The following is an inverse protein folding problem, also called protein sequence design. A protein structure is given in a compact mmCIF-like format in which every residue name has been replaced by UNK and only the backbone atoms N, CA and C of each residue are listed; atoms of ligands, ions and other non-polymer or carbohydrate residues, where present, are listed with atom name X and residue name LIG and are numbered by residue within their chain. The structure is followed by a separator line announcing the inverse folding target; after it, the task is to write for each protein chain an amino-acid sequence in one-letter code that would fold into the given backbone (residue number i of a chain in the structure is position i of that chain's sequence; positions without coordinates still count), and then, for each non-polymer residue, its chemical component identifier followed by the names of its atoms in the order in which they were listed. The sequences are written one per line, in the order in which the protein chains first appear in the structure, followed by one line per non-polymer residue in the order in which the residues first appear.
data_IF_088727958220
#
_entry.id   IF_088727958220
#
_cell.length_a   1.000
_cell.length_b   1.000
_cell.length_c   1.000
_cell.angle_alpha   90.00
_cell.angle_beta   90.00
_cell.angle_gamma   90.00
#
_symmetry.space_group_name_H-M   'P 1'
#
loop_
_entity.id
_entity.type
_entity.pdbx_description
1 polymer ?
#
# COMPACT_ATOMS: atom_id res chain seq x y z
N UNK A 1 -4.58 -11.14 23.12
CA UNK A 1 -3.07 -11.91 23.60
C UNK A 1 -2.29 -10.92 23.19
N UNK A 2 -1.38 -10.39 23.08
CA UNK A 2 0.10 -9.75 22.95
C UNK A 2 1.28 -10.89 23.67
N UNK A 3 1.78 -11.31 22.47
CA UNK A 3 3.12 -12.27 22.74
C UNK A 3 4.56 -11.53 21.94
N UNK A 4 5.39 -11.92 22.33
CA UNK A 4 7.00 -11.92 22.35
C UNK A 4 7.52 -12.68 20.97
N UNK A 5 7.40 -11.89 19.50
CA UNK A 5 8.07 -12.81 18.23
C UNK A 5 9.51 -13.11 18.29
N UNK A 6 9.93 -11.83 19.05
CA UNK A 6 11.39 -11.63 18.93
C UNK A 6 12.09 -10.45 19.65
N UNK A 7 13.28 -10.77 20.40
CA UNK A 7 13.89 -10.05 21.17
C UNK A 7 15.29 -9.83 19.92
N UNK A 8 15.53 -8.67 20.31
CA UNK A 8 16.79 -8.01 19.87
C UNK A 8 17.81 -7.72 20.63
N UNK A 9 19.47 -8.19 20.25
CA UNK A 9 19.97 -8.03 20.98
C UNK A 9 20.49 -6.82 22.03
N UNK A 10 21.31 -6.90 22.34
CA UNK A 10 21.65 -5.38 23.29
C UNK A 10 20.44 -4.29 23.29
N UNK A 11 19.11 -4.58 23.72
CA UNK A 11 18.42 -3.83 23.77
C UNK A 11 17.61 -3.87 25.35
N UNK A 12 16.83 -3.12 25.42
CA UNK A 12 15.77 -2.82 27.06
C UNK A 12 15.24 -4.60 27.17
N UNK A 13 14.56 -5.09 26.76
CA UNK A 13 13.91 -6.20 26.59
C UNK A 13 14.88 -7.69 26.93
N UNK A 14 15.83 -7.09 26.01
CA UNK A 14 17.15 -8.54 26.48
C UNK A 14 17.89 -8.31 27.64
N UNK A 15 18.12 -7.22 28.45
CA UNK A 15 18.62 -6.87 29.76
C UNK A 15 17.45 -7.37 30.42
N UNK A 16 16.12 -7.24 30.65
CA UNK A 16 15.14 -7.48 31.05
C UNK A 16 14.89 -9.11 31.13
N UNK A 17 15.69 -10.31 30.49
CA UNK A 17 15.85 -11.47 29.98
C UNK A 17 14.40 -11.94 29.54
N UNK A 18 13.85 -11.09 28.31
CA UNK A 18 12.40 -11.28 28.10
C UNK A 18 12.88 -11.90 26.77
N UNK A 19 12.12 -13.17 26.00
CA UNK A 19 11.97 -13.96 25.63
C UNK A 19 11.01 -14.26 24.68
N UNK A 20 11.34 -14.76 23.23
CA UNK A 20 10.06 -15.34 22.33
C UNK A 20 9.22 -15.79 22.69
N UNK A 21 8.07 -15.83 22.57
CA UNK A 21 6.87 -16.65 23.37
C UNK A 21 6.22 -16.01 24.56
N UNK A 22 7.07 -15.21 25.17
CA UNK A 22 6.62 -14.26 26.89
C UNK A 22 4.98 -13.88 25.94
N UNK A 23 4.38 -13.67 27.44
CA UNK A 23 2.82 -13.38 26.85
C UNK A 23 2.52 -12.23 27.53
N UNK A 24 2.78 -10.75 27.07
CA UNK A 24 2.46 -9.72 28.00
C UNK A 24 0.62 -9.36 27.91
N UNK A 25 0.97 -9.35 29.30
CA UNK A 25 -1.05 -9.07 29.77
C UNK A 25 -1.00 -7.59 30.46
N UNK A 26 -0.21 -7.08 30.30
CA UNK A 26 -0.59 -5.17 31.47
C UNK A 26 0.55 -4.72 31.34
N UNK A 27 0.24 -3.27 31.01
CA UNK A 27 1.29 -2.43 31.51
C UNK A 27 0.41 -0.94 32.36
N UNK A 28 1.34 -1.05 33.29
CA UNK A 28 1.08 -0.05 34.19
C UNK A 28 -0.58 0.15 34.57
N UNK A 29 -0.80 -1.32 34.89
CA UNK A 29 -2.33 -1.96 35.48
C UNK A 29 -3.17 -2.34 34.59
N UNK A 30 -2.91 -1.61 32.99
CA UNK A 30 -3.97 -1.51 32.11
C UNK A 30 -3.83 -2.94 31.32
N UNK A 31 -4.55 -3.84 30.79
CA UNK A 31 -5.22 -5.18 30.08
C UNK A 31 -4.36 -4.50 28.51
N UNK A 32 -3.51 -5.49 28.46
CA UNK A 32 -3.02 -5.50 26.69
C UNK A 32 -4.16 -6.25 25.65
N UNK A 33 -4.87 -6.22 24.73
CA UNK A 33 -5.81 -6.61 24.07
C UNK A 33 -5.36 -7.10 22.81
N UNK A 34 -4.40 -6.17 22.31
CA UNK A 34 -3.36 -6.37 21.11
C UNK A 34 -2.24 -5.05 21.19
N UNK A 35 -1.66 -5.46 19.76
CA UNK A 35 -0.15 -4.59 19.41
C UNK A 35 -0.61 -3.14 19.88
N UNK A 36 -1.89 -2.62 19.61
CA UNK A 36 -1.78 -1.06 19.79
C UNK A 36 -1.50 -0.62 21.27
N UNK A 37 -2.63 -1.14 22.42
CA UNK A 37 -2.26 -1.33 23.49
C UNK A 37 -0.97 -1.47 23.96
N UNK A 38 -0.09 -2.07 22.93
CA UNK A 38 1.10 -2.36 23.55
C UNK A 38 2.25 -1.06 23.51
N UNK A 39 1.77 -0.35 22.08
CA UNK A 39 2.73 0.66 22.12
C UNK A 39 2.04 1.93 22.28
N UNK A 40 0.68 2.35 22.96
CA UNK A 40 0.46 3.01 23.78
C UNK A 40 0.96 3.30 25.06
N UNK A 41 0.72 2.31 25.21
CA UNK A 41 0.94 2.03 26.85
C UNK A 41 2.84 1.80 27.15
N UNK A 42 3.10 1.15 26.42
CA UNK A 42 5.04 0.95 26.52
C UNK A 42 5.17 2.34 26.62
N UNK A 43 4.42 3.42 25.73
CA UNK A 43 5.37 4.84 25.34
C UNK A 43 5.92 5.83 26.94
N UNK A 44 5.23 5.30 27.87
CA UNK A 44 5.94 5.95 28.96
C UNK A 44 7.23 5.28 29.36
N UNK A 45 7.85 6.45 30.15
CA UNK A 45 9.37 6.29 30.44
C UNK A 45 9.15 5.40 31.83
N UNK A 46 8.39 5.34 32.42
CA UNK A 46 8.24 4.59 33.70
C UNK A 46 7.16 3.69 33.65
N UNK A 47 7.77 2.19 33.72
CA UNK A 47 6.53 0.91 32.95
C UNK A 47 6.85 0.21 34.24
N UNK A 48 5.47 -0.57 34.59
CA UNK A 48 4.93 -1.68 35.44
C UNK A 48 4.57 -3.06 34.34
N UNK A 49 5.13 -4.06 33.92
CA UNK A 49 5.14 -4.97 32.93
C UNK A 49 4.98 -6.14 33.34
N UNK A 50 3.33 -6.80 33.59
CA UNK A 50 2.54 -8.04 33.84
C UNK A 50 3.44 -8.94 32.86
N UNK A 51 3.83 -10.36 32.65
CA UNK A 51 3.98 -11.05 31.51
C UNK A 51 3.84 -12.51 32.24
N UNK A 52 3.93 -13.33 31.32
CA UNK A 52 3.74 -14.85 31.65
C UNK A 52 5.05 -15.14 30.15
N UNK A 53 6.18 -15.61 31.25
CA UNK A 53 6.99 -16.51 30.22
C UNK A 53 6.85 -17.82 29.71
N UNK A 54 6.77 -18.38 28.53
CA UNK A 54 7.01 -19.62 27.96
C UNK A 54 6.93 -20.69 28.98
N UNK A 55 7.53 -20.81 30.02
CA UNK A 55 7.31 -21.69 31.17
C UNK A 55 6.13 -21.86 31.84
N UNK A 56 5.42 -20.66 31.89
CA UNK A 56 3.84 -20.81 32.88
C UNK A 56 4.43 -19.47 33.83
N UNK A 57 5.21 -19.19 34.00
CA UNK A 57 5.66 -18.87 35.63
C UNK A 57 5.33 -16.91 35.01
N UNK A 58 4.86 -16.56 36.04
CA UNK A 58 4.06 -14.98 36.01
C UNK A 58 5.37 -13.89 36.43
N UNK A 59 5.78 -13.28 36.12
CA UNK A 59 6.22 -11.89 35.88
C UNK A 59 6.23 -10.55 36.26
N UNK A 60 6.62 -9.50 37.23
CA UNK A 60 6.53 -8.36 36.99
C UNK A 60 7.74 -7.96 36.54
N UNK A 61 7.76 -6.50 35.87
CA UNK A 61 9.10 -5.83 35.66
C UNK A 61 8.88 -4.69 35.57
N UNK A 62 9.43 -4.20 36.69
CA UNK A 62 9.59 -2.42 36.68
C UNK A 62 10.86 -1.97 35.90
N UNK A 63 10.61 -1.05 34.88
CA UNK A 63 11.40 -0.40 33.99
C UNK A 63 11.14 0.75 34.21
N UNK A 64 12.90 1.71 34.32
CA UNK A 64 13.10 2.90 33.69
C UNK A 64 13.46 3.12 32.88
N UNK A 65 13.19 3.52 31.66
CA UNK A 65 13.47 3.96 30.10
C UNK A 65 13.77 5.23 29.94
N UNK A 66 15.04 5.43 28.86
CA UNK A 66 15.36 6.69 28.95
C UNK A 66 14.20 7.46 27.96
N UNK A 67 13.83 8.41 27.68
CA UNK A 67 12.89 8.99 26.28
C UNK A 67 13.38 8.36 25.21
N UNK A 68 12.98 7.64 24.69
CA UNK A 68 13.20 7.53 23.29
C UNK A 68 13.59 6.51 22.43
N UNK A 69 13.84 5.60 23.54
CA UNK A 69 15.08 4.58 23.64
C UNK A 69 13.85 3.06 23.37
N UNK A 70 13.91 2.67 21.65
CA UNK A 70 13.42 1.37 21.49
C UNK A 70 13.60 0.48 22.83
N UNK A 71 11.86 -0.38 22.88
CA UNK A 71 12.25 -1.40 24.30
C UNK A 71 13.35 -2.84 23.42
N UNK A 72 12.99 -2.61 22.02
CA UNK A 72 13.48 -3.94 21.09
C UNK A 72 13.16 -4.99 21.16
N UNK A 73 11.76 -5.19 20.54
CA UNK A 73 11.01 -6.38 20.80
C UNK A 73 10.24 -6.50 19.50
N UNK A 74 10.03 -7.64 18.99
CA UNK A 74 8.84 -7.42 18.03
C UNK A 74 7.85 -8.46 18.47
N UNK A 75 6.59 -8.18 18.55
CA UNK A 75 5.20 -8.71 18.75
C UNK A 75 4.60 -10.48 17.64
N UNK A 76 4.41 -10.87 17.92
CA UNK A 76 3.65 -12.00 17.16
C UNK A 76 2.55 -10.78 16.13
N UNK A 77 2.09 -11.29 14.82
CA UNK A 77 1.54 -10.73 14.08
C UNK A 77 -0.11 -10.46 14.85
N UNK A 78 -0.81 -9.87 14.78
CA UNK A 78 -2.20 -9.57 15.63
C UNK A 78 -3.16 -10.42 14.42
N UNK A 79 -4.04 -11.34 15.58
CA UNK A 79 -5.24 -11.96 14.54
C UNK A 79 -5.88 -10.22 13.37
N UNK A 80 -6.14 -10.72 12.60
CA UNK A 80 -6.53 -9.89 11.57
C UNK A 80 -8.16 -9.69 11.68
N UNK A 81 -9.16 -8.68 11.99
CA UNK A 81 -10.79 -8.80 12.25
C UNK A 81 -10.90 -8.83 10.52
N UNK A 82 -11.70 -9.76 10.26
CA UNK A 82 -12.41 -10.30 8.71
C UNK A 82 -13.16 -9.17 7.80
N UNK A 83 -13.19 -9.01 6.79
CA UNK A 83 -14.22 -8.48 6.26
C UNK A 83 -15.22 -8.97 6.06
N UNK A 84 -16.34 -8.37 6.41
CA UNK A 84 -17.68 -8.89 6.23
C UNK A 84 -18.60 -8.95 5.26
N UNK A 85 -17.92 -8.17 3.88
CA UNK A 85 -18.62 -7.86 2.86
C UNK A 85 -18.89 -9.10 1.88
N UNK A 86 -18.99 -8.98 1.10
CA UNK A 86 -19.08 -9.56 -0.29
C UNK A 86 -19.40 -9.07 -1.78
N UNK A 87 -18.20 -7.94 -1.62
CA UNK A 87 -18.03 -6.99 -2.91
C UNK A 87 -18.10 -7.77 -4.17
N UNK A 88 -18.43 -7.26 -5.10
CA UNK A 88 -18.35 -8.38 -6.36
C UNK A 88 -17.03 -7.78 -6.61
N UNK A 89 -16.56 -6.89 -6.30
CA UNK A 89 -15.10 -6.09 -7.18
C UNK A 89 -14.00 -6.54 -6.28
N UNK A 90 -14.59 -7.51 -5.16
CA UNK A 90 -13.37 -7.85 -4.47
C UNK A 90 -11.76 -7.84 -5.08
N UNK A 91 -10.91 -7.47 -5.01
CA UNK A 91 -9.19 -7.77 -5.51
C UNK A 91 -9.11 -9.26 -5.22
N UNK A 92 -9.47 -9.74 -3.65
CA UNK A 92 -9.00 -10.62 -3.47
C UNK A 92 -10.03 -11.85 -4.03
N UNK A 93 -11.33 -11.99 -4.15
CA UNK A 93 -11.90 -13.23 -4.76
C UNK A 93 -11.68 -13.40 -6.42
N UNK A 94 -10.78 -12.05 -7.22
CA UNK A 94 -10.13 -12.59 -7.87
C UNK A 94 -8.79 -13.15 -8.23
N UNK A 95 -8.38 -13.61 -7.04
CA UNK A 95 -6.84 -14.14 -7.06
C UNK A 95 -7.30 -15.62 -7.30
N UNK A 96 -6.21 -16.18 -8.47
CA UNK A 96 -6.39 -17.42 -8.64
C UNK A 96 -5.82 -18.56 -7.50
N UNK A 97 -6.63 -19.45 -7.04
CA UNK A 97 -6.35 -20.75 -6.30
C UNK A 97 -5.05 -21.19 -6.17
N UNK A 98 -4.75 -21.54 -4.66
CA UNK A 98 -3.41 -22.10 -4.58
C UNK A 98 -1.83 -21.25 -4.53
N UNK A 99 -2.46 -19.53 -4.39
CA UNK A 99 -1.59 -19.41 -3.81
C UNK A 99 -1.19 -18.96 -2.30
N UNK A 100 -0.12 -18.64 -1.46
CA UNK A 100 0.33 -18.29 -0.47
C UNK A 100 -0.83 -17.62 0.51
N UNK A 101 -1.26 -18.24 1.81
CA UNK A 101 -2.46 -18.21 2.31
C UNK A 101 -2.85 -16.38 2.71
N UNK A 102 -1.47 -15.44 2.94
CA UNK A 102 -2.05 -14.59 3.58
C UNK A 102 -2.19 -13.79 2.48
N UNK A 103 -2.30 -13.94 0.81
CA UNK A 103 -3.14 -13.14 -0.47
C UNK A 103 -4.43 -13.20 0.32
N UNK A 104 -4.67 -14.42 0.34
CA UNK A 104 -6.35 -15.26 0.61
C UNK A 104 -7.20 -13.99 2.03
N UNK A 105 -6.41 -13.20 2.83
CA UNK A 105 -6.87 -12.53 3.74
C UNK A 105 -7.91 -11.12 4.01
N UNK A 106 -8.98 -11.57 3.54
CA UNK A 106 -9.56 -10.00 3.51
C UNK A 106 -9.70 -9.15 4.96
N UNK A 107 -9.08 -8.33 5.29
CA UNK A 107 -9.00 -7.37 5.93
C UNK A 107 -10.15 -6.23 6.18
N UNK A 108 -11.06 -5.84 7.53
CA UNK A 108 -11.36 -5.21 8.35
C UNK A 108 -11.30 -4.52 8.96
N UNK A 109 -9.90 -4.15 8.88
CA UNK A 109 -9.71 -3.90 10.69
C UNK A 109 -9.05 -2.60 11.02
N UNK A 110 -9.80 -1.87 11.77
CA UNK A 110 -9.14 -0.16 11.71
C UNK A 110 -7.93 0.22 12.69
N UNK A 111 -6.95 -0.96 13.07
CA UNK A 111 -5.73 -0.86 13.82
C UNK A 111 -4.54 -1.14 12.72
N UNK A 112 -5.15 -1.89 11.46
CA UNK A 112 -4.27 -1.94 10.69
C UNK A 112 -4.54 -0.40 9.47
N UNK A 113 -5.42 0.12 9.59
CA UNK A 113 -6.03 1.37 8.71
C UNK A 113 -5.02 2.05 9.43
N UNK A 114 -5.19 2.22 10.64
CA UNK A 114 -4.27 4.02 11.57
C UNK A 114 -2.60 2.77 11.54
N UNK A 115 -2.06 2.31 11.34
CA UNK A 115 -1.02 1.49 11.68
C UNK A 115 -0.07 1.37 10.36
N UNK A 116 -0.64 0.92 9.32
CA UNK A 116 -0.12 0.79 8.12
C UNK A 116 -0.91 1.13 6.73
N UNK A 117 -1.77 1.71 7.17
CA UNK A 117 -2.33 2.72 5.89
C UNK A 117 -3.30 1.49 5.42
N UNK A 118 -3.55 0.61 5.73
CA UNK A 118 -4.64 -0.54 5.54
C UNK A 118 -6.02 0.01 5.17
N UNK A 119 -6.95 0.23 3.73
CA UNK A 119 -7.79 0.90 3.84
C UNK A 119 -9.24 -0.21 4.11
N UNK A 120 -9.98 0.29 5.01
CA UNK A 120 -10.92 -0.51 5.78
C UNK A 120 -12.29 0.37 5.58
N UNK A 121 -13.12 -0.89 5.40
CA UNK A 121 -14.39 -0.40 5.48
C UNK A 121 -15.31 0.47 6.75
N UNK A 122 -14.89 -0.11 7.75
CA UNK A 122 -15.28 -0.08 8.72
C UNK A 122 -16.64 -0.24 8.79
N UNK A 123 -16.98 -1.57 8.48
CA UNK A 123 -18.31 -2.31 7.85
C UNK A 123 -18.69 -3.44 9.47
N UNK A 124 -17.53 -3.44 10.19
CA UNK A 124 -17.41 -4.60 11.30
C UNK A 124 -17.18 -3.69 12.66
N UNK A 125 -17.38 -2.66 12.70
CA UNK A 125 -16.94 -1.75 14.00
C UNK A 125 -18.09 -1.39 15.27
N UNK A 126 -17.79 -1.77 16.20
CA UNK A 126 -18.56 -1.91 17.42
C UNK A 126 -18.06 -0.89 18.53
N UNK A 127 -19.75 -0.56 19.38
CA UNK A 127 -19.96 0.58 20.58
C UNK A 127 -18.31 0.53 20.71
N UNK A 128 -17.64 -0.31 21.46
CA UNK A 128 -16.02 -0.77 22.23
C UNK A 128 -15.28 0.07 21.34
N UNK A 129 -15.45 -0.10 19.78
CA UNK A 129 -14.62 0.33 18.51
C UNK A 129 -13.92 1.68 18.87
N UNK A 130 -15.43 2.57 19.00
CA UNK A 130 -15.60 3.71 18.83
C UNK A 130 -14.74 4.35 19.97
N UNK A 131 -15.34 4.14 20.91
CA UNK A 131 -14.52 4.18 21.95
C UNK A 131 -12.80 4.31 21.95
N UNK A 132 -12.42 3.30 21.71
CA UNK A 132 -10.95 3.06 21.01
C UNK A 132 -10.58 3.73 20.71
N UNK A 133 -11.16 4.23 19.61
CA UNK A 133 -10.69 5.14 18.18
C UNK A 133 -10.44 6.46 19.07
N UNK A 134 -11.23 6.86 19.85
CA UNK A 134 -11.59 8.33 20.13
C UNK A 134 -10.08 8.14 21.26
N UNK A 135 -10.66 7.08 22.28
CA UNK A 135 -9.42 7.04 23.37
C UNK A 135 -7.88 7.18 22.73
N UNK A 136 -7.66 6.58 22.00
CA UNK A 136 -6.21 6.40 21.73
C UNK A 136 -6.06 7.43 20.60
N UNK A 137 -7.15 8.41 20.30
CA UNK A 137 -7.11 9.47 18.92
C UNK A 137 -6.06 8.64 17.80
N UNK A 138 -6.79 7.55 17.44
CA UNK A 138 -6.14 6.92 16.29
C UNK A 138 -6.44 7.80 14.52
N UNK A 139 -5.69 8.33 14.05
CA UNK A 139 -5.88 9.53 13.19
C UNK A 139 -4.72 9.64 12.43
N UNK A 140 -4.79 9.54 11.00
CA UNK A 140 -5.72 9.32 10.66
C UNK A 140 -6.40 8.07 10.39
N UNK A 141 -7.05 7.54 10.00
CA UNK A 141 -7.54 6.47 9.45
C UNK A 141 -7.94 6.63 7.92
N UNK A 142 -7.68 5.41 7.13
CA UNK A 142 -7.82 5.41 5.70
C UNK A 142 -9.14 4.32 5.68
N UNK A 143 -10.01 4.74 4.43
CA UNK A 143 -11.60 4.38 4.75
C UNK A 143 -11.57 3.93 3.07
N UNK A 144 -12.26 2.52 2.67
CA UNK A 144 -12.65 2.34 2.00
C UNK A 144 -14.66 2.49 1.85
N UNK A 145 -14.34 3.64 1.48
CA UNK A 145 -16.00 4.56 1.27
C UNK A 145 -16.90 3.93 0.72
N UNK A 146 -16.58 3.73 -0.99
CA UNK A 146 -17.14 3.38 -2.31
C UNK A 146 -18.35 4.36 -2.76
N UNK A 147 -19.27 4.45 -1.92
CA UNK A 147 -20.60 5.05 -1.64
C UNK A 147 -20.92 5.53 -0.77
N UNK A 148 -21.69 7.03 -0.46
CA UNK A 148 -22.33 7.79 1.20
C UNK A 148 -23.68 7.15 0.59
N UNK A 149 -24.39 7.46 -0.44
CA UNK A 149 -25.95 6.96 -0.69
C UNK A 149 -25.84 5.63 0.17
N UNK A 150 -26.62 5.39 1.25
CA UNK A 150 -26.48 4.35 2.00
C UNK A 150 -26.90 3.06 1.15
N UNK A 151 -28.46 2.66 0.13
CA UNK A 151 -28.70 1.91 -0.38
C UNK A 151 -27.44 1.52 -1.32
N UNK A 152 -26.89 2.25 -2.57
CA UNK A 152 -26.16 2.30 -3.08
C UNK A 152 -24.71 1.77 -2.69
N UNK A 153 -24.21 1.99 -1.29
CA UNK A 153 -23.43 1.23 -0.54
C UNK A 153 -23.45 -0.37 0.03
N UNK A 154 -24.84 -0.87 0.50
CA UNK A 154 -25.43 -2.20 0.51
C UNK A 154 -25.45 -2.35 -0.26
N UNK A 155 -25.73 -2.33 -1.75
CA UNK A 155 -25.33 -3.15 -3.00
C UNK A 155 -24.16 -3.31 -3.60
N UNK A 156 -22.89 -2.01 -3.34
CA UNK A 156 -21.65 -2.40 -3.67
C UNK A 156 -20.88 -3.17 -2.91
N UNK A 157 -21.16 -2.97 -1.72
CA UNK A 157 -20.67 -4.34 -0.74
C UNK A 157 -21.63 -5.65 -0.37
N UNK A 158 -22.44 -5.92 -1.19
CA UNK A 158 -23.04 -6.77 -0.74
C UNK A 158 -23.61 -7.39 0.52
N UNK A 159 -23.99 -6.19 1.35
CA UNK A 159 -23.81 -6.85 2.93
C UNK A 159 -25.48 -5.36 3.35
N UNK A 160 -26.43 -6.23 3.50
CA UNK A 160 -27.41 -5.66 3.90
C UNK A 160 -26.93 -4.86 5.62
N UNK A 161 -26.30 -5.37 5.76
CA UNK A 161 -26.14 -5.06 7.56
C UNK A 161 -25.12 -3.62 7.27
N UNK A 162 -24.57 -3.41 6.67
CA UNK A 162 -23.71 -2.18 6.61
C UNK A 162 -24.14 -0.90 7.21
N UNK A 163 -22.86 -1.05 8.06
CA UNK A 163 -23.61 0.58 8.68
C UNK A 163 -23.65 1.77 7.39
N UNK A 164 -24.36 2.51 8.02
CA UNK A 164 -24.25 4.19 7.39
C UNK A 164 -23.18 4.67 7.34
N UNK A 165 -22.05 4.97 6.42
CA UNK A 165 -20.88 5.52 6.84
C UNK A 165 -20.67 7.00 7.04
N UNK A 166 -21.89 7.78 6.56
CA UNK A 166 -21.50 9.20 7.00
C UNK A 166 -21.97 9.06 8.35
N UNK A 167 -22.54 8.42 8.96
CA UNK A 167 -23.11 8.41 10.16
C UNK A 167 -21.80 8.10 11.35
N UNK A 168 -20.32 7.21 10.62
CA UNK A 168 -19.66 6.88 11.23
C UNK A 168 -18.65 7.64 11.44
N UNK A 169 -18.52 8.15 9.88
CA UNK A 169 -17.26 9.25 9.85
C UNK A 169 -17.76 10.39 10.37
N UNK A 170 -19.34 10.97 10.52
CA UNK A 170 -19.34 12.36 11.58
C UNK A 170 -19.26 11.95 12.90
N UNK A 171 -19.77 11.31 13.33
CA UNK A 171 -18.83 10.37 14.99
C UNK A 171 -17.76 10.66 14.68
N UNK A 172 -16.73 9.74 14.43
CA UNK A 172 -15.16 10.09 14.51
C UNK A 172 -14.71 11.35 14.50
N UNK A 173 -15.02 11.77 13.17
CA UNK A 173 -14.71 13.34 13.01
C UNK A 173 -15.10 14.58 13.94
N UNK A 174 -15.90 14.20 14.56
CA UNK A 174 -16.76 15.63 16.04
C UNK A 174 -15.72 14.69 17.70
N UNK A 175 -15.07 13.38 17.27
CA UNK A 175 -13.97 13.43 18.19
C UNK A 175 -12.70 13.73 17.83
N UNK A 176 -12.29 14.05 16.73
CA UNK A 176 -10.56 14.85 16.08
C UNK A 176 -10.45 13.70 15.60
N UNK A 177 -10.74 12.70 14.71
CA UNK A 177 -10.53 11.73 13.98
C UNK A 177 -10.45 11.89 12.41
N UNK A 178 -9.48 11.99 11.68
CA UNK A 178 -9.10 12.20 10.56
C UNK A 178 -9.15 11.27 9.15
N UNK A 179 -9.66 11.39 8.08
CA UNK A 179 -9.60 10.47 7.32
C UNK A 179 -8.72 10.62 6.06
N UNK A 180 -8.20 9.45 5.24
CA UNK A 180 -7.61 9.32 3.89
C UNK A 180 -8.92 8.29 3.12
N UNK A 181 -9.77 9.24 2.51
CA UNK A 181 -10.85 8.15 1.87
C UNK A 181 -10.74 7.80 0.58
N UNK A 182 -10.99 6.18 0.43
CA UNK A 182 -10.77 5.59 -0.93
C UNK A 182 -11.97 5.16 -1.78
N UNK A 183 -12.14 5.51 -2.76
CA UNK A 183 -13.51 5.19 -3.52
C UNK A 183 -13.01 4.20 -4.74
N UNK A 184 -13.60 2.69 -4.78
CA UNK A 184 -13.55 2.18 -6.07
C UNK A 184 -14.46 2.70 -6.63
N UNK A 185 -14.50 2.68 -8.30
CA UNK A 185 -15.30 3.15 -9.45
C UNK A 185 -15.48 2.05 -10.13
N UNK A 186 -17.17 1.90 -9.53
CA UNK A 186 -17.75 0.85 -10.57
C UNK A 186 -18.60 1.03 -11.39
N UNK A 187 -18.40 1.07 -12.57
CA UNK A 187 -19.36 1.69 -13.60
C UNK A 187 -20.55 1.56 -13.90
N UNK A 188 -21.81 2.49 -13.68
CA UNK A 188 -22.87 2.16 -13.85
C UNK A 188 -23.48 1.69 -11.95
N UNK A 189 -22.76 1.46 -11.25
CA UNK A 189 -22.86 1.12 -9.63
C UNK A 189 -22.95 2.47 -8.66
N UNK A 190 -21.52 3.03 -9.09
CA UNK A 190 -21.20 4.26 -8.25
C UNK A 190 -20.60 5.44 -8.78
N UNK A 191 -20.80 5.29 -10.02
CA UNK A 191 -20.30 6.48 -10.76
C UNK A 191 -21.39 7.80 -11.13
N UNK A 192 -21.11 8.39 -11.73
CA UNK A 192 -22.40 9.94 -11.86
C UNK A 192 -22.81 10.59 -10.87
N UNK A 193 -24.18 10.70 -10.92
CA UNK A 193 -24.63 10.94 -9.86
C UNK A 193 -24.73 10.15 -8.43
N UNK A 194 -24.29 9.16 -8.10
CA UNK A 194 -23.51 8.57 -6.92
C UNK A 194 -22.48 9.04 -6.58
N UNK A 195 -21.57 8.77 -7.65
CA UNK A 195 -20.14 9.21 -7.02
C UNK A 195 -20.47 11.15 -6.68
N UNK A 196 -21.21 12.14 -7.20
CA UNK A 196 -21.44 13.56 -7.13
C UNK A 196 -22.01 13.86 -5.44
N UNK A 197 -22.42 12.85 -5.19
CA UNK A 197 -23.43 12.49 -4.26
C UNK A 197 -22.39 12.41 -2.90
N UNK A 198 -21.64 11.08 -3.13
CA UNK A 198 -20.60 10.97 -2.44
C UNK A 198 -19.42 11.92 -1.66
N UNK A 199 -18.94 12.50 -2.91
CA UNK A 199 -18.03 13.37 -3.04
C UNK A 199 -18.47 14.87 -2.54
N UNK A 200 -20.09 14.94 -2.17
CA UNK A 200 -20.63 16.08 -1.68
C UNK A 200 -20.44 15.69 0.02
N UNK A 201 -21.21 14.54 0.33
CA UNK A 201 -21.15 14.48 1.57
C UNK A 201 -20.00 14.15 2.45
N UNK A 202 -18.60 13.53 1.79
CA UNK A 202 -17.09 13.24 2.23
C UNK A 202 -17.06 15.37 2.71
N UNK A 203 -16.98 15.93 1.50
CA UNK A 203 -16.75 17.41 1.35
C UNK A 203 -17.44 18.01 2.70
N UNK A 204 -18.44 18.15 3.12
CA UNK A 204 -19.28 18.28 3.75
C UNK A 204 -18.51 18.27 5.26
N UNK A 205 -17.68 17.18 5.44
CA UNK A 205 -17.62 16.53 6.47
C UNK A 205 -16.30 17.73 7.30
N UNK A 206 -15.78 18.57 6.03
CA UNK A 206 -14.51 19.36 6.24
C UNK A 206 -13.27 19.13 6.41
N UNK A 207 -12.64 19.58 7.52
CA UNK A 207 -11.20 19.13 7.65
C UNK A 207 -11.09 17.47 8.37
N UNK A 208 -11.95 17.01 8.23
CA UNK A 208 -11.59 15.55 9.23
C UNK A 208 -11.40 14.55 7.49
N UNK A 209 -12.34 14.86 6.31
CA UNK A 209 -11.44 14.38 5.59
C UNK A 209 -10.56 14.75 4.40
N UNK A 210 -8.80 13.96 4.90
CA UNK A 210 -7.46 14.62 4.37
C UNK A 210 -7.86 14.65 2.63
N UNK A 211 -7.84 13.76 2.11
CA UNK A 211 -7.81 13.45 0.78
C UNK A 211 -9.21 12.32 0.47
N UNK A 212 -9.49 12.23 -1.00
CA UNK A 212 -10.46 10.79 -1.57
C UNK A 212 -9.59 10.61 -2.69
N UNK A 213 -9.48 9.17 -2.73
CA UNK A 213 -8.98 8.84 -4.07
C UNK A 213 -9.65 8.06 -4.72
N UNK A 214 -10.03 8.41 -5.87
CA UNK A 214 -10.80 7.68 -7.07
C UNK A 214 -10.14 6.23 -7.97
N UNK A 215 -10.43 5.44 -7.56
CA UNK A 215 -9.60 4.24 -8.29
C UNK A 215 -10.66 3.41 -9.24
N UNK A 216 -10.01 2.94 -10.04
CA UNK A 216 -11.03 1.98 -11.23
C UNK A 216 -11.06 0.93 -10.22
N UNK A 217 -12.13 -0.02 -10.84
CA UNK A 217 -12.57 -1.76 -10.53
C UNK A 217 -11.37 -1.81 -10.85
N UNK A 218 -10.48 -2.89 -10.23
CA UNK A 218 -9.69 -3.53 -11.20
C UNK A 218 -10.52 -5.25 -11.03
N UNK A 219 -9.92 -6.12 -12.63
CA UNK A 219 -10.63 -7.08 -13.27
C UNK A 219 -9.57 -8.25 -13.39
N UNK A 220 -9.37 -9.02 -12.73
CA UNK A 220 -8.60 -10.45 -13.17
C UNK A 220 -9.39 -11.04 -14.37
N UNK A 221 -8.75 -11.98 -14.73
CA UNK A 221 -9.28 -12.94 -15.53
C UNK A 221 -9.34 -14.68 -14.30
N UNK A 222 -9.90 -14.15 -13.36
CA UNK A 222 -10.59 -14.97 -12.18
C UNK A 222 -11.68 -14.53 -11.45
N UNK A 223 -11.97 -12.96 -11.71
CA UNK A 223 -12.99 -11.98 -10.92
C UNK A 223 -14.64 -12.56 -11.44
N UNK A 224 -14.54 -14.17 -10.96
CA UNK A 224 -15.87 -14.43 -11.80
C UNK A 224 -17.26 -14.06 -10.92
N UNK A 225 -17.04 -13.12 -10.19
CA UNK A 225 -18.08 -12.80 -9.41
C UNK A 225 -18.58 -11.51 -9.24
N UNK A 226 -17.37 -10.96 -10.36
CA UNK A 226 -17.67 -9.24 -11.19
C UNK A 226 -18.43 -9.71 -12.52
N UNK A 227 -19.92 -8.88 -12.29
CA UNK A 227 -20.54 -8.98 -14.01
C UNK A 227 -21.09 -7.23 -14.13
N UNK A 228 -20.24 -6.49 -13.55
CA UNK A 228 -19.89 -4.85 -13.91
C UNK A 228 -19.51 -5.26 -15.08
N UNK A 229 -19.58 -3.83 -15.57
CA UNK A 229 -18.64 -3.25 -16.98
C UNK A 229 -16.71 -2.67 -16.43
N UNK A 230 -16.60 -3.11 -17.10
CA UNK A 230 -14.66 -3.19 -16.77
C UNK A 230 -15.29 -1.45 -16.98
N UNK A 231 -13.77 -0.65 -16.24
CA UNK A 231 -13.59 0.92 -16.74
C UNK A 231 -13.23 1.30 -18.00
N UNK A 232 -14.21 1.57 -18.75
CA UNK A 232 -13.64 2.32 -20.15
C UNK A 232 -13.01 3.78 -20.36
N UNK A 233 -12.40 4.16 -21.30
CA UNK A 233 -12.37 5.49 -21.70
C UNK A 233 -12.92 6.20 -21.42
N UNK A 234 -14.72 6.27 -21.58
CA UNK A 234 -15.27 7.07 -21.79
C UNK A 234 -16.20 7.59 -19.99
N UNK A 235 -15.85 6.25 -19.43
CA UNK A 235 -16.02 6.06 -17.77
C UNK A 235 -14.90 6.56 -17.15
N UNK A 236 -13.67 6.40 -17.56
CA UNK A 236 -12.40 6.98 -16.64
C UNK A 236 -12.54 8.69 -16.87
N UNK A 237 -13.05 8.70 -18.25
CA UNK A 237 -12.73 10.28 -18.83
C UNK A 237 -13.95 11.05 -17.92
N UNK A 238 -15.16 11.01 -17.50
CA UNK A 238 -16.48 10.96 -16.59
C UNK A 238 -15.89 11.29 -15.29
N UNK A 239 -15.30 10.19 -14.90
CA UNK A 239 -14.93 10.38 -13.83
C UNK A 239 -13.74 11.29 -13.40
N UNK A 240 -12.80 11.55 -13.84
CA UNK A 240 -12.12 12.66 -14.06
C UNK A 240 -12.25 13.79 -14.29
N UNK A 241 -13.21 14.01 -15.01
CA UNK A 241 -14.03 15.34 -14.93
C UNK A 241 -14.98 15.58 -14.04
N UNK A 242 -15.19 14.70 -12.80
CA UNK A 242 -15.69 14.93 -11.56
C UNK A 242 -14.45 15.49 -10.44
N UNK A 243 -13.74 14.66 -10.95
CA UNK A 243 -12.42 14.88 -10.38
C UNK A 243 -12.18 16.32 -10.15
N UNK A 244 -12.04 17.27 -12.04
CA UNK A 244 -11.33 17.93 -11.94
C UNK A 244 -12.05 19.46 -11.30
N UNK A 245 -13.41 19.25 -11.43
CA UNK A 245 -14.60 19.91 -10.78
C UNK A 245 -14.72 20.09 -9.28
N UNK A 246 -14.32 18.89 -8.89
CA UNK A 246 -14.46 19.05 -7.27
C UNK A 246 -12.54 19.60 -6.26
N UNK A 247 -11.86 19.04 -7.47
CA UNK A 247 -10.58 19.89 -6.95
C UNK A 247 -10.30 21.35 -7.09
N UNK A 248 -11.26 22.19 -8.23
CA UNK A 248 -11.36 23.48 -8.81
C UNK A 248 -12.05 24.04 -7.53
N UNK A 249 -12.91 23.53 -6.76
CA UNK A 249 -13.57 23.89 -5.53
C UNK A 249 -12.82 23.55 -4.59
N UNK A 250 -12.35 22.72 -4.27
CA UNK A 250 -11.38 22.50 -3.50
C UNK A 250 -10.18 23.67 -3.35
N UNK A 251 -9.42 23.83 -4.60
CA UNK A 251 -9.16 25.02 -4.36
C UNK A 251 -9.25 26.14 -3.90
N UNK A 252 -10.53 26.54 -4.73
CA UNK A 252 -11.18 28.07 -3.99
C UNK A 252 -11.81 28.37 -2.97
N UNK A 253 -12.23 27.24 -2.12
CA UNK A 253 -13.01 27.22 -0.76
C UNK A 253 -12.03 26.53 0.51
N UNK A 254 -10.66 26.20 0.23
CA UNK A 254 -9.87 25.46 1.11
C UNK A 254 -8.66 25.57 1.41
N UNK A 255 -7.80 26.16 -0.40
CA UNK A 255 -6.81 26.63 -0.57
C UNK A 255 -5.81 25.01 -1.10
N UNK A 256 -6.26 24.46 -1.29
CA UNK A 256 -5.74 22.77 -1.62
C UNK A 256 -6.84 21.81 -2.52
N UNK A 257 -5.89 20.90 -3.11
CA UNK A 257 -6.37 19.73 -3.96
C UNK A 257 -7.39 18.82 -2.37
N UNK A 258 -8.44 18.25 -2.54
CA UNK A 258 -8.69 17.54 -1.73
C UNK A 258 -9.50 15.83 -2.32
N UNK A 259 -9.42 15.85 -3.76
CA UNK A 259 -10.03 14.73 -4.51
C UNK A 259 -8.71 13.98 -5.56
N UNK A 260 -8.61 13.32 -5.68
CA UNK A 260 -7.58 12.91 -6.70
C UNK A 260 -8.24 11.62 -7.42
N UNK A 261 -7.95 11.57 -9.14
CA UNK A 261 -7.95 10.35 -9.90
C UNK A 261 -6.64 9.07 -9.23
N UNK A 262 -6.72 8.10 -9.85
CA UNK A 262 -5.51 7.52 -9.64
C UNK A 262 -4.89 7.67 -11.15
N UNK A 263 -3.62 6.79 -11.50
CA UNK A 263 -2.66 7.28 -12.49
C UNK A 263 -3.79 6.27 -13.64
N UNK A 264 -3.68 4.84 -13.36
CA UNK A 264 -4.46 4.11 -13.91
C UNK A 264 -6.12 4.80 -14.37
N UNK A 265 -6.63 5.91 -13.76
CA UNK A 265 -7.72 6.74 -14.69
C UNK A 265 -7.41 7.48 -15.83
N UNK A 266 -6.16 8.15 -15.59
CA UNK A 266 -5.63 8.78 -16.50
C UNK A 266 -5.40 8.41 -17.90
N UNK A 267 -4.13 7.03 -17.06
CA UNK A 267 -3.97 6.30 -18.48
C UNK A 267 -5.37 5.96 -19.69
N UNK A 268 -6.09 5.25 -18.73
CA UNK A 268 -7.98 4.71 -19.40
C UNK A 268 -8.26 5.67 -20.16
N UNK A 269 -7.78 6.81 -19.52
CA UNK A 269 -8.90 7.85 -20.41
C UNK A 269 -7.89 8.52 -21.48
N UNK A 270 -6.69 8.35 -22.21
CA UNK A 270 -5.76 8.81 -22.60
C UNK A 270 -5.66 10.52 -22.32
N UNK A 271 -5.52 10.78 -21.35
CA UNK A 271 -5.34 12.57 -20.16
C UNK A 271 -4.08 11.89 -19.97
N UNK A 272 -3.30 13.29 -19.99
CA UNK A 272 -1.91 13.20 -19.47
C UNK A 272 -2.07 13.34 -18.17
N UNK A 273 -0.79 13.06 -17.57
CA UNK A 273 -0.79 12.71 -15.73
C UNK A 273 -0.16 13.98 -15.41
N UNK A 274 -1.01 14.58 -14.26
CA UNK A 274 -0.74 15.37 -13.62
C UNK A 274 1.07 15.69 -13.32
N UNK A 275 1.61 16.81 -12.91
CA UNK A 275 2.72 16.92 -12.52
C UNK A 275 3.46 16.82 -10.68
N UNK A 276 4.46 16.88 -10.65
CA UNK A 276 4.72 16.48 -8.76
C UNK A 276 3.67 17.23 -8.16
N UNK A 277 3.70 18.48 -8.01
CA UNK A 277 3.32 19.90 -7.57
C UNK A 277 1.36 19.43 -7.30
N UNK A 278 0.69 18.77 -8.12
CA UNK A 278 -0.55 18.48 -8.00
C UNK A 278 -0.98 17.57 -6.71
N UNK A 279 0.02 16.50 -6.98
CA UNK A 279 -0.50 15.57 -5.54
C UNK A 279 0.43 15.92 -4.21
N UNK A 280 0.89 17.20 -4.01
CA UNK A 280 1.46 17.47 -2.49
C UNK A 280 2.35 17.30 -2.10
N UNK A 281 2.35 15.82 -0.85
CA UNK A 281 2.68 15.04 -0.25
C UNK A 281 2.61 13.53 -0.52
N UNK A 282 1.95 13.66 -1.67
CA UNK A 282 2.08 12.08 -2.11
C UNK A 282 0.71 10.73 -1.32
N UNK A 283 -0.48 11.52 0.02
CA UNK A 283 -0.62 11.13 1.06
C UNK A 283 -1.38 9.66 0.07
N UNK A 284 -1.65 9.74 -1.29
CA UNK A 284 -2.78 8.73 -1.54
C UNK A 284 -1.97 7.83 -2.82
N UNK A 285 -0.37 7.29 -2.32
CA UNK A 285 0.37 7.08 -3.38
C UNK A 285 -0.06 5.91 -3.38
N UNK A 286 -0.26 4.63 -2.39
CA UNK A 286 -0.69 3.37 -2.19
C UNK A 286 -1.98 2.82 -3.24
N UNK A 287 -2.84 3.93 -3.43
CA UNK A 287 -4.04 3.91 -4.62
C UNK A 287 -3.26 3.99 -6.06
N UNK A 288 -2.18 3.81 -6.12
CA UNK A 288 -1.87 4.44 -7.30
C UNK A 288 -2.07 6.07 -7.74
N UNK A 289 -2.12 6.89 -6.91
CA UNK A 289 -2.69 8.15 -7.25
C UNK A 289 -1.28 8.66 -7.15
N UNK A 290 -0.67 9.87 -8.67
CA UNK A 290 0.59 9.92 -8.25
C UNK A 290 2.20 9.40 -8.50
N UNK A 291 1.97 8.30 -8.81
CA UNK A 291 3.00 7.24 -8.45
C UNK A 291 3.73 7.17 -9.34
N UNK A 292 3.11 7.94 -11.09
CA UNK A 292 4.60 7.89 -12.17
C UNK A 292 5.02 9.29 -11.82
N UNK A 293 4.05 10.17 -11.52
CA UNK A 293 4.96 11.93 -11.26
C UNK A 293 5.81 11.55 -9.95
N UNK A 294 5.55 10.80 -9.10
CA UNK A 294 6.40 10.61 -8.09
C UNK A 294 8.04 10.15 -8.30
N UNK A 295 7.81 9.01 -9.51
CA UNK A 295 8.86 8.72 -10.14
C UNK A 295 9.81 9.13 -11.24
N UNK A 296 9.04 10.23 -11.75
CA UNK A 296 9.55 11.07 -12.52
C UNK A 296 10.11 12.36 -11.66
N UNK A 297 9.87 12.90 -10.68
CA UNK A 297 10.89 13.45 -9.87
C UNK A 297 11.62 13.25 -9.13
N UNK A 298 11.68 11.91 -8.55
CA UNK A 298 13.13 10.86 -8.37
C UNK A 298 14.00 11.21 -9.15
N UNK A 299 13.41 10.25 -9.94
CA UNK A 299 14.35 10.29 -11.29
C UNK A 299 15.36 11.83 -11.77
N UNK A 300 14.37 12.72 -11.38
CA UNK A 300 14.72 14.24 -12.11
C UNK A 300 15.73 14.51 -10.44
N UNK A 301 15.48 14.19 -9.45
CA UNK A 301 16.49 14.49 -8.55
C UNK A 301 17.30 14.01 -8.37
N UNK A 302 17.92 12.42 -8.82
CA UNK A 302 18.75 11.73 -8.48
C UNK A 302 19.55 11.50 -9.46
N UNK A 303 19.17 11.80 -10.94
CA UNK A 303 19.93 11.40 -12.25
C UNK A 303 21.18 12.20 -12.57
N UNK A 304 21.48 13.55 -11.72
CA UNK A 304 22.27 14.17 -12.01
C UNK A 304 24.06 14.14 -11.45
N UNK A 305 23.34 12.40 -9.99
CA UNK A 305 24.53 12.22 -9.71
C UNK A 305 25.37 10.52 -10.16
N UNK A 306 24.19 10.29 -11.15
CA UNK A 306 24.88 8.92 -11.72
C UNK A 306 25.96 8.78 -12.25
N UNK A 307 26.74 8.30 -12.12
CA UNK A 307 27.86 7.58 -12.37
C UNK A 307 27.75 7.41 -14.00
N UNK A 308 28.82 7.18 -14.89
CA UNK A 308 29.19 6.76 -16.62
C UNK A 308 29.21 5.48 -16.40
N UNK A 309 28.55 5.28 -17.02
CA UNK A 309 27.62 3.74 -17.20
C UNK A 309 28.28 3.48 -18.67
N UNK A 310 29.46 4.02 -19.68
CA UNK A 310 29.28 3.91 -21.07
C UNK A 310 29.53 2.83 -21.69
N UNK A 311 28.70 2.52 -22.32
CA UNK A 311 28.22 0.83 -23.54
C UNK A 311 27.29 -0.16 -22.72
N UNK A 312 27.39 0.21 -21.23
CA UNK A 312 26.11 -0.74 -20.47
C UNK A 312 24.74 -0.61 -21.11
N UNK A 313 24.24 -2.00 -21.19
CA UNK A 313 23.17 -1.97 -22.00
C UNK A 313 22.42 -2.75 -20.83
N UNK A 314 21.30 -2.00 -19.88
CA UNK A 314 19.88 -2.10 -19.35
C UNK A 314 19.02 -2.23 -19.39
N UNK A 315 18.52 -3.56 -18.98
CA UNK A 315 17.22 -3.67 -19.25
C UNK A 315 16.37 -3.11 -17.95
N UNK A 316 15.02 -2.37 -18.73
CA UNK A 316 14.27 -2.11 -17.66
C UNK A 316 12.85 -3.09 -17.53
N UNK A 317 12.55 -3.56 -16.67
CA UNK A 317 11.30 -4.75 -16.98
C UNK A 317 10.18 -3.78 -16.09
N UNK A 318 8.85 -3.35 -16.90
CA UNK A 318 7.65 -3.17 -16.18
C UNK A 318 6.49 -3.97 -16.86
N UNK A 319 5.26 -3.01 -15.89
CA UNK A 319 3.92 -3.39 -16.31
C UNK A 319 3.89 -2.80 -18.37
N UNK A 320 2.51 -3.51 -18.47
CA UNK A 320 2.76 -3.37 -19.79
C UNK A 320 1.70 -1.18 -19.87
N UNK A 321 1.11 -1.09 -18.93
CA UNK A 321 0.32 0.18 -18.56
C UNK A 321 1.93 1.32 -18.55
N UNK A 322 2.68 1.17 -18.30
CA UNK A 322 4.22 1.69 -18.20
C UNK A 322 4.79 2.08 -19.20
N UNK A 323 4.66 1.09 -20.45
CA UNK A 323 5.44 1.15 -21.70
C UNK A 323 5.46 2.67 -22.59
N UNK A 324 4.06 3.41 -22.23
CA UNK A 324 4.26 4.89 -23.05
C UNK A 324 4.76 5.83 -22.11
N UNK A 325 4.58 5.67 -21.07
CA UNK A 325 5.24 6.60 -19.83
C UNK A 325 6.90 6.92 -19.93
N UNK A 326 7.54 5.18 -19.96
CA UNK A 326 8.62 5.17 -19.53
C UNK A 326 9.74 5.72 -20.62
N UNK A 327 9.87 6.26 -21.83
CA UNK A 327 10.82 6.67 -22.50
C UNK A 327 11.45 7.99 -22.33
N UNK A 328 10.54 8.49 -22.17
CA UNK A 328 11.87 9.96 -21.65
C UNK A 328 12.30 9.67 -20.26
N UNK A 329 11.88 8.96 -19.68
CA UNK A 329 12.22 8.49 -18.32
C UNK A 329 14.18 8.03 -18.80
N UNK A 330 13.51 6.78 -19.46
CA UNK A 330 15.25 6.36 -20.04
C UNK A 330 16.11 6.88 -20.93
N UNK A 331 15.37 7.86 -21.68
CA UNK A 331 16.50 9.06 -22.47
C UNK A 331 16.97 9.67 -21.51
N UNK A 332 16.35 9.96 -20.58
CA UNK A 332 17.31 10.83 -20.02
C UNK A 332 18.35 10.31 -18.77
N UNK A 333 17.74 9.04 -18.84
CA UNK A 333 18.92 8.15 -17.29
C UNK A 333 19.66 8.17 -18.62
N UNK A 334 19.54 7.45 -20.18
CA UNK A 334 20.60 7.16 -21.29
C UNK A 334 21.56 8.39 -21.39
N UNK A 335 20.94 9.73 -21.73
CA UNK A 335 21.87 10.76 -21.69
C UNK A 335 22.93 10.76 -20.55
N UNK A 336 22.64 10.54 -19.51
CA UNK A 336 23.36 11.13 -17.98
C UNK A 336 24.37 10.32 -18.21
N UNK A 337 24.30 8.83 -18.38
CA UNK A 337 25.34 7.51 -18.21
C UNK A 337 25.53 7.38 -18.96
N UNK A 338 25.46 7.42 -20.20
CA UNK A 338 25.97 6.87 -21.47
C UNK A 338 25.84 5.34 -21.78
N UNK A 339 25.21 4.78 -21.08
CA UNK A 339 24.43 3.39 -21.21
C UNK A 339 22.88 3.44 -22.04
N UNK A 340 22.76 2.38 -22.10
CA UNK A 340 21.90 2.02 -23.21
C UNK A 340 20.60 1.27 -22.72
N UNK A 341 19.19 1.96 -22.40
CA UNK A 341 18.40 2.06 -21.09
C UNK A 341 17.29 1.14 -22.48
N UNK A 342 16.82 -0.70 -22.22
CA UNK A 342 16.19 -1.21 -22.94
C UNK A 342 14.95 -1.28 -22.21
N UNK A 343 13.98 -0.83 -22.77
CA UNK A 343 12.35 -0.88 -21.74
C UNK A 343 11.91 -2.82 -22.21
N UNK A 344 11.51 -3.42 -21.33
CA UNK A 344 10.66 -4.51 -21.34
C UNK A 344 9.40 -4.60 -20.81
N UNK A 345 8.38 -4.43 -21.65
CA UNK A 345 7.17 -4.60 -21.05
C UNK A 345 6.58 -6.26 -20.51
N UNK A 346 6.10 -6.36 -19.57
CA UNK A 346 6.23 -7.51 -19.42
C UNK A 346 4.75 -7.78 -19.00
N UNK A 347 3.65 -8.59 -19.78
CA UNK A 347 2.64 -9.13 -19.57
C UNK A 347 2.20 -10.24 -18.50
N UNK A 348 0.89 -9.86 -17.64
CA UNK A 348 0.59 -10.40 -16.09
C UNK A 348 0.31 -12.22 -16.72
N UNK A 349 0.60 -13.15 -16.84
CA UNK A 349 0.27 -14.28 -16.65
C UNK A 349 -0.74 -14.86 -16.08
N UNK A 350 -0.41 -14.39 -14.55
CA UNK A 350 -1.09 -15.02 -13.57
C UNK A 350 -2.36 -14.29 -13.18
N UNK A 351 -2.44 -12.74 -13.83
CA UNK A 351 -3.86 -11.97 -13.17
C UNK A 351 -4.75 -12.04 -14.50
N UNK A 352 -4.06 -12.18 -15.60
CA UNK A 352 -4.69 -11.84 -17.01
C UNK A 352 -4.25 -10.53 -17.70
N UNK A 353 -4.21 -10.56 -19.07
CA UNK A 353 -3.99 -9.30 -19.71
C UNK A 353 -4.05 -7.93 -19.19
N UNK A 354 -5.83 -8.06 -18.57
CA UNK A 354 -6.26 -6.71 -18.12
C UNK A 354 -5.23 -6.46 -16.52
N UNK A 355 -4.60 -6.76 -15.95
CA UNK A 355 -3.57 -6.50 -15.07
C UNK A 355 -2.47 -6.19 -15.47
N UNK A 356 -1.92 -4.67 -15.39
CA UNK A 356 -1.37 -4.36 -16.51
C UNK A 356 -0.26 -3.67 -15.05
N UNK A 357 -0.46 -3.29 -14.39
CA UNK A 357 0.37 -2.84 -13.33
C UNK A 357 2.01 -3.45 -12.82
N UNK A 358 2.93 -2.87 -12.40
CA UNK A 358 4.17 -3.27 -12.43
C UNK A 358 4.38 -4.07 -11.40
N UNK A 359 3.77 -3.24 -10.46
CA UNK A 359 3.88 -4.40 -8.55
C UNK A 359 3.11 -5.10 -8.57
N UNK A 360 2.47 -6.29 -9.95
CA UNK A 360 1.78 -7.01 -9.64
C UNK A 360 2.52 -7.96 -10.78
N UNK A 361 3.57 -7.96 -11.15
CA UNK A 361 4.27 -8.91 -12.08
C UNK A 361 4.74 -9.81 -11.31
N UNK A 362 4.46 -10.80 -11.79
CA UNK A 362 5.16 -12.45 -11.24
C UNK A 362 6.60 -13.20 -11.54
N UNK A 363 7.47 -13.66 -10.80
CA UNK A 363 8.72 -14.43 -11.12
C UNK A 363 8.79 -14.83 -12.29
N UNK A 364 7.59 -15.70 -12.62
CA UNK A 364 7.98 -16.72 -13.90
C UNK A 364 7.33 -15.85 -14.99
N UNK A 365 6.77 -14.75 -15.28
CA UNK A 365 6.98 -13.80 -16.25
C UNK A 365 7.90 -12.56 -16.49
N UNK A 366 8.65 -12.68 -15.27
CA UNK A 366 9.58 -11.91 -15.54
C UNK A 366 11.08 -12.77 -15.93
N UNK A 367 11.09 -13.75 -15.81
CA UNK A 367 11.97 -15.36 -16.06
C UNK A 367 11.95 -15.25 -17.49
N UNK A 368 10.66 -15.47 -17.91
CA UNK A 368 10.46 -15.75 -19.56
C UNK A 368 10.80 -14.15 -20.43
N UNK A 369 10.73 -12.99 -19.51
CA UNK A 369 11.10 -12.07 -20.54
C UNK A 369 12.57 -11.84 -20.83
N UNK A 370 13.33 -12.23 -19.49
CA UNK A 370 14.78 -11.96 -19.64
C UNK A 370 15.35 -13.24 -19.82
N UNK A 371 14.67 -14.41 -19.96
CA UNK A 371 15.98 -15.60 -20.05
C UNK A 371 16.73 -15.71 -21.24
N UNK A 372 16.75 -15.47 -22.13
CA UNK A 372 16.98 -15.26 -23.05
C UNK A 372 17.83 -13.88 -23.39
N UNK A 373 17.96 -13.08 -22.81
CA UNK A 373 18.86 -12.05 -23.13
C UNK A 373 20.20 -11.88 -22.49
N UNK A 374 20.86 -12.44 -23.19
CA UNK A 374 22.55 -12.74 -23.24
C UNK A 374 23.08 -11.38 -23.52
N UNK A 375 22.23 -10.41 -24.19
CA UNK A 375 22.78 -9.01 -24.41
C UNK A 375 22.78 -8.27 -23.75
N UNK A 376 21.92 -8.20 -22.54
CA UNK A 376 22.49 -7.13 -21.34
C UNK A 376 22.93 -7.22 -20.60
N UNK A 377 23.78 -6.25 -20.08
CA UNK A 377 24.75 -5.94 -18.50
C UNK A 377 24.01 -6.41 -16.99
N UNK A 378 22.62 -6.09 -17.55
CA UNK A 378 21.78 -6.24 -16.04
C UNK A 378 20.50 -5.87 -16.57
N UNK A 379 19.89 -6.28 -15.76
CA UNK A 379 17.95 -5.92 -15.91
C UNK A 379 17.35 -5.21 -14.60
N UNK A 380 16.70 -4.35 -14.33
CA UNK A 380 15.75 -3.58 -13.55
C UNK A 380 14.43 -4.28 -13.36
N UNK A 381 14.39 -4.66 -12.28
CA UNK A 381 12.74 -5.07 -11.92
C UNK A 381 12.10 -4.49 -10.94
N UNK A 382 10.61 -4.25 -11.21
CA UNK A 382 10.02 -3.47 -10.18
C UNK A 382 10.36 -4.02 -8.59
N UNK A 383 10.65 -2.91 -7.94
CA UNK A 383 10.79 -3.66 -6.41
C UNK A 383 9.52 -3.77 -5.36
N UNK A 384 8.22 -3.04 -6.00
CA UNK A 384 7.02 -3.01 -5.44
C UNK A 384 6.39 -5.02 -5.68
N UNK A 385 7.12 -5.72 -7.12
CA UNK A 385 6.27 -7.21 -7.23
C UNK A 385 6.80 -8.08 -6.38
N UNK A 386 7.89 -7.85 -5.25
CA UNK A 386 8.94 -8.56 -4.17
C UNK A 386 7.95 -8.02 -2.79
N UNK A 387 7.59 -9.05 -2.24
CA UNK A 387 7.47 -8.80 -0.99
C UNK A 387 8.67 -8.56 0.20
N UNK A 388 8.65 -7.89 1.47
CA UNK A 388 9.77 -8.57 2.66
C UNK A 388 10.35 -9.89 2.73
N UNK A 389 9.44 -11.24 2.33
CA UNK A 389 10.20 -12.18 2.28
C UNK A 389 11.42 -12.59 0.90
N UNK A 390 11.20 -11.62 0.34
CA UNK A 390 11.46 -11.73 -1.30
C UNK A 390 10.81 -12.66 -1.97
N UNK A 391 10.00 -13.01 -1.96
CA UNK A 391 8.90 -13.79 -2.80
C UNK A 391 7.85 -12.64 -3.40
N UNK A 392 7.49 -13.32 -4.78
CA UNK A 392 6.69 -12.66 -6.13
C UNK A 392 5.56 -13.39 -5.46
N UNK A 393 4.21 -12.81 -5.89
CA UNK A 393 2.85 -13.24 -6.32
C UNK A 393 2.19 -14.58 -6.30
N UNK A 394 3.29 -15.11 -7.40
CA UNK A 394 3.41 -16.75 -7.57
C UNK A 394 4.06 -17.91 -6.81
N UNK A 395 4.60 -17.01 -5.81
CA UNK A 395 5.53 -17.48 -4.76
C UNK A 395 6.58 -18.33 -4.95
N UNK A 396 7.25 -17.75 -6.37
CA UNK A 396 8.49 -17.81 -6.62
C UNK A 396 9.53 -16.79 -5.75
N UNK A 397 10.37 -17.43 -5.33
CA UNK A 397 11.55 -16.52 -4.66
C UNK A 397 12.57 -15.70 -5.54
N UNK A 398 12.74 -14.39 -5.22
CA UNK A 398 13.59 -13.30 -6.15
C UNK A 398 14.91 -13.79 -6.30
N UNK A 399 15.42 -14.48 -5.38
CA UNK A 399 16.59 -15.32 -4.99
C UNK A 399 16.75 -16.51 -6.44
N UNK A 400 15.25 -17.26 -6.20
CA UNK A 400 15.64 -17.98 -7.48
C UNK A 400 15.24 -17.81 -8.97
N UNK A 401 14.68 -17.14 -9.18
CA UNK A 401 14.45 -15.97 -10.25
C UNK A 401 15.93 -15.27 -11.07
N UNK A 402 16.63 -14.90 -10.26
CA UNK A 402 17.68 -14.21 -10.15
C UNK A 402 18.90 -14.85 -10.98
N UNK A 403 19.00 -16.41 -10.10
CA UNK A 403 20.22 -17.40 -10.09
C UNK A 403 19.51 -18.20 -11.51
N UNK A 404 18.94 -18.00 -12.50
CA UNK A 404 18.56 -19.00 -13.57
C UNK A 404 18.58 -17.85 -14.73
N UNK A 405 18.46 -16.28 -14.34
CA UNK A 405 18.93 -15.57 -15.73
C UNK A 405 20.57 -15.38 -15.70
N UNK A 406 20.70 -15.06 -17.44
CA UNK A 406 21.95 -14.81 -17.82
C UNK A 406 23.11 -13.65 -17.53
N UNK A 407 22.24 -12.73 -17.10
CA UNK A 407 22.81 -11.05 -16.21
C UNK A 407 22.34 -11.31 -14.90
N UNK A 408 22.88 -10.06 -14.13
CA UNK A 408 22.20 -9.51 -12.63
C UNK A 408 21.14 -9.20 -12.85
N UNK A 409 20.35 -9.07 -11.93
CA UNK A 409 19.05 -8.73 -12.04
C UNK A 409 19.16 -8.28 -10.34
N UNK A 410 18.51 -6.34 -10.63
CA UNK A 410 18.03 -5.95 -9.03
C UNK A 410 16.93 -5.24 -9.11
N UNK A 411 16.24 -5.53 -8.05
CA UNK A 411 14.69 -5.15 -7.71
C UNK A 411 15.27 -3.86 -7.52
N UNK A 412 14.42 -2.75 -8.23
CA UNK A 412 14.26 -0.72 -7.91
C UNK A 412 12.97 0.05 -7.95
N UNK A 413 13.24 0.34 -6.78
CA UNK A 413 12.21 1.56 -6.95
C UNK A 413 12.29 2.84 -8.25
N UNK A 414 13.22 3.39 -8.45
CA UNK A 414 13.29 4.36 -9.16
C UNK A 414 14.35 4.61 -10.18
N UNK A 415 15.09 3.45 -10.16
CA UNK A 415 16.16 3.11 -10.82
C UNK A 415 17.81 3.98 -10.25
N UNK A 416 17.49 4.88 -9.50
CA UNK A 416 18.52 5.72 -8.92
C UNK A 416 18.96 5.00 -7.79
N UNK A 417 18.67 4.12 -7.20
CA UNK A 417 19.28 3.20 -6.25
C UNK A 417 20.15 2.87 -6.47
N UNK A 418 20.05 2.10 -7.57
CA UNK A 418 20.23 0.78 -7.83
C UNK A 418 21.79 1.36 -8.73
N UNK A 419 21.39 2.40 -9.66
CA UNK A 419 22.60 2.66 -11.13
C UNK A 419 23.52 3.76 -10.26
N UNK A 420 23.26 4.38 -8.80
CA UNK A 420 24.32 4.81 -7.70
C UNK A 420 25.40 4.24 -7.01
N UNK A 421 25.03 2.94 -7.09
CA UNK A 421 25.40 1.78 -6.32
C UNK A 421 27.19 1.64 -7.51
N UNK A 422 28.01 1.64 -7.18
CA UNK A 422 29.61 1.95 -7.35
C UNK A 422 30.42 0.38 -7.28
N UNK A 423 30.71 -0.42 -8.63
CA UNK A 423 31.50 -1.70 -8.61
C UNK A 423 30.62 -2.51 -7.97
N UNK A 424 31.68 -3.57 -6.93
CA UNK A 424 31.17 -4.55 -6.24
C UNK A 424 30.05 -4.67 -4.96
N UNK A 425 29.65 -3.02 -4.44
CA UNK A 425 28.77 -3.03 -4.04
C UNK A 425 26.95 -2.97 -4.46
N UNK A 426 27.25 -3.33 -5.78
CA UNK A 426 26.15 -3.43 -6.56
C UNK A 426 25.76 -5.06 -5.88
N UNK A 427 26.81 -5.66 -5.39
CA UNK A 427 26.60 -7.40 -5.19
C UNK A 427 25.77 -7.62 -3.56
N UNK A 428 26.28 -6.38 -2.58
CA UNK A 428 26.11 -6.68 -1.17
C UNK A 428 24.73 -6.00 -1.47
N UNK A 429 24.04 -5.05 -1.81
CA UNK A 429 22.68 -4.37 -1.72
C UNK A 429 21.72 -5.38 -1.94
N UNK A 430 21.62 -6.32 -3.27
CA UNK A 430 20.91 -7.02 -3.20
C UNK A 430 20.38 -8.49 -2.10
N UNK A 431 22.01 -8.41 -1.55
CA UNK A 431 21.68 -9.42 0.02
C UNK A 431 20.91 -8.53 0.60
N UNK A 432 21.05 -7.13 1.33
CA UNK A 432 20.07 -6.56 2.51
C UNK A 432 18.77 -6.02 1.92
N UNK A 433 18.05 -6.10 0.72
CA UNK A 433 16.73 -6.30 0.43
C UNK A 433 16.40 -7.61 0.74
N UNK A 434 16.84 -8.71 0.99
CA UNK A 434 16.48 -10.03 0.93
C UNK A 434 16.74 -10.51 2.79
N UNK A 435 17.12 -9.23 3.80
CA UNK A 435 17.30 -9.43 5.51
C UNK A 435 16.22 -8.57 6.06
#
# INVERSE_FOLDING_TARGET
MVRIARVHPDTLAAELGLVPGTELLRVNGRELADFLDWEFLSADDDLVIEATLPGGDAVVYEVERPEGEPFGLELEPPTVRRCANRCEFCFIEGLPKGLRKPLYMRDDDYRLSFAYGNFATLSNLKERDFARILEYRLSPLYVSVHATPWEARKALLNNPRVPNIVEQLTRLAAGGIQFHCQMVVVPGLNDGDVLEASLRDLYALGDAVLSVALVPVGVTQFSHLYTGRPMDEENAGRVLAAVERWEERALVERGDRWVFGSDELYLLSGRELPEPEHYGDFSQIENGVGAVASLRQRVADGVGELPRLDGRRVGVVTGTSMAALMPPLLARLSEQTGATFELIPVENSLFGPTTTTAGLLVGADIERALAGRVDLDLALVPAECINQDGLFLDDTTFVAVRERLPMPVYPSYDFIDVLALEGDAVVDAAAHAAA
#
